data_IF_574760238978
#
_entry.id   IF_574760238978
#
_cell.length_a   1.000
_cell.length_b   1.000
_cell.length_c   1.000
_cell.angle_alpha   90.00
_cell.angle_beta   90.00
_cell.angle_gamma   90.00
#
_symmetry.space_group_name_H-M   'P 1'
#
loop_
_entity.id
_entity.type
_entity.pdbx_description
1 polymer ?
#
# COMPACT_ATOMS: atom_id res chain seq x y z
N UNK A 1 -4.59 14.36 -6.31
CA UNK A 1 -4.53 13.94 -5.31
C UNK A 1 -3.15 13.40 -4.80
N UNK A 2 -2.89 14.12 -3.44
CA UNK A 2 -1.27 13.85 -3.10
C UNK A 2 -1.22 12.55 -2.28
N UNK A 3 -0.42 11.17 -2.38
CA UNK A 3 -0.33 10.06 -1.94
C UNK A 3 -0.83 10.20 -0.35
N UNK A 4 -0.64 11.49 0.42
CA UNK A 4 -0.55 11.39 1.83
C UNK A 4 -2.24 11.70 1.76
N UNK A 5 -3.08 12.59 1.25
CA UNK A 5 -4.30 12.59 1.30
C UNK A 5 -4.76 11.78 0.86
N UNK A 6 -4.36 10.93 -0.39
CA UNK A 6 -5.16 9.47 -0.92
C UNK A 6 -5.36 8.60 0.20
N UNK A 7 -3.88 8.60 0.97
CA UNK A 7 -4.18 7.43 2.21
C UNK A 7 -4.86 7.56 3.30
N UNK A 8 -5.30 8.69 3.44
CA UNK A 8 -6.23 9.27 4.68
C UNK A 8 -7.63 8.49 4.39
N UNK A 9 -7.97 9.81 2.94
CA UNK A 9 -9.00 9.49 2.44
C UNK A 9 -9.69 7.62 2.42
N UNK A 10 -8.61 7.30 2.05
CA UNK A 10 -8.87 5.36 1.67
C UNK A 10 -8.86 5.01 3.41
N UNK A 11 -8.18 5.80 4.65
CA UNK A 11 -8.72 4.65 5.48
C UNK A 11 -10.13 5.53 6.09
N UNK A 12 -10.38 6.55 5.92
CA UNK A 12 -11.73 7.15 5.73
C UNK A 12 -13.27 6.11 5.28
N UNK A 13 -12.75 6.07 4.38
CA UNK A 13 -13.41 5.12 3.41
C UNK A 13 -13.60 3.72 3.91
N UNK A 14 -12.39 2.78 4.40
CA UNK A 14 -12.38 2.01 5.16
C UNK A 14 -13.11 1.71 6.45
N UNK A 15 -13.41 2.37 7.25
CA UNK A 15 -13.79 2.79 8.74
C UNK A 15 -15.59 2.88 8.03
N UNK A 16 -15.68 3.55 7.30
CA UNK A 16 -17.03 4.55 7.12
C UNK A 16 -17.95 3.58 6.33
N UNK A 17 -17.62 2.74 4.93
CA UNK A 17 -18.09 2.12 4.02
C UNK A 17 -17.82 0.85 3.91
N UNK A 18 -16.46 0.43 4.51
CA UNK A 18 -16.29 -0.86 4.85
C UNK A 18 -15.89 -1.51 6.17
N UNK A 19 -16.60 -0.81 7.09
CA UNK A 19 -16.71 -1.23 8.32
C UNK A 19 -15.54 -2.09 8.60
N UNK A 20 -14.03 -2.19 8.42
CA UNK A 20 -13.22 -2.52 8.84
C UNK A 20 -13.00 -2.91 10.54
N UNK A 21 -12.43 -3.94 11.09
CA UNK A 21 -12.67 -3.96 12.25
C UNK A 21 -11.48 -2.86 12.87
N UNK A 22 -11.72 -2.79 14.19
CA UNK A 22 -10.66 -1.52 14.54
C UNK A 22 -9.43 -2.14 14.26
N UNK A 23 -8.57 -3.15 14.61
CA UNK A 23 -7.31 -3.70 14.80
C UNK A 23 -7.20 -4.06 13.29
N UNK A 24 -7.73 -4.17 12.08
CA UNK A 24 -7.40 -3.86 10.72
C UNK A 24 -7.17 -2.43 10.24
N UNK A 25 -8.12 -1.71 10.63
CA UNK A 25 -8.41 -0.22 10.20
C UNK A 25 -6.89 0.50 11.51
N UNK A 26 -6.05 0.21 12.68
CA UNK A 26 -5.02 -0.01 13.57
C UNK A 26 -4.23 0.03 12.12
N UNK A 27 -4.15 -1.10 11.99
CA UNK A 27 -2.63 -2.20 10.77
C UNK A 27 -2.78 -1.07 10.09
N UNK A 28 -3.82 -0.97 9.16
CA UNK A 28 -3.99 -0.07 7.57
C UNK A 28 -3.50 1.09 8.12
N UNK A 29 -3.74 1.75 9.14
CA UNK A 29 -3.49 3.55 9.45
C UNK A 29 -1.18 3.27 9.21
N UNK A 30 -0.88 1.92 10.03
CA UNK A 30 0.38 2.15 9.77
C UNK A 30 1.12 1.52 8.36
N UNK A 31 0.31 0.95 7.83
CA UNK A 31 0.41 0.90 6.54
C UNK A 31 0.81 1.87 5.92
N UNK A 32 -0.13 2.22 5.41
CA UNK A 32 -0.19 3.33 4.56
C UNK A 32 0.86 4.96 5.16
N UNK A 33 1.44 4.80 6.78
CA UNK A 33 1.57 5.69 6.83
C UNK A 33 3.68 5.33 6.37
N UNK A 34 3.59 3.94 6.38
CA UNK A 34 5.13 3.92 5.82
C UNK A 34 5.02 3.51 3.83
N UNK A 35 3.87 3.56 3.56
CA UNK A 35 3.61 4.22 2.37
C UNK A 35 4.10 5.26 1.67
N UNK A 36 3.05 6.25 2.45
CA UNK A 36 3.67 7.97 2.30
C UNK A 36 5.09 8.12 2.90
N UNK A 37 5.87 7.36 3.64
CA UNK A 37 7.13 7.50 3.97
C UNK A 37 7.96 7.26 3.28
N UNK A 38 7.80 6.07 2.61
CA UNK A 38 8.92 5.67 1.26
C UNK A 38 8.60 6.44 0.26
N UNK A 39 7.63 6.87 -0.34
CA UNK A 39 7.28 7.73 -1.17
C UNK A 39 7.25 9.02 -1.47
N UNK A 40 7.27 9.55 0.11
CA UNK A 40 6.57 11.08 0.34
C UNK A 40 5.80 11.88 -0.59
N UNK A 41 5.84 13.17 -0.80
CA UNK A 41 4.84 13.83 -1.03
C UNK A 41 4.51 14.25 -2.42
N UNK A 42 4.14 13.03 -3.10
CA UNK A 42 4.14 12.54 -4.58
C UNK A 42 2.63 12.81 -4.58
N UNK A 43 1.99 12.78 -5.88
CA UNK A 43 0.89 12.30 -6.54
C UNK A 43 0.84 11.05 -6.48
N UNK A 44 -0.64 10.64 -6.23
CA UNK A 44 -0.83 9.12 -6.30
C UNK A 44 -0.40 8.45 -7.79
N UNK A 45 -0.57 9.47 -9.14
CA UNK A 45 -0.72 8.65 -10.08
C UNK A 45 0.68 8.92 -10.88
N UNK A 46 1.84 9.46 -9.71
CA UNK A 46 3.06 9.11 -10.26
C UNK A 46 3.46 7.81 -9.79
N UNK A 47 3.28 7.04 -8.61
CA UNK A 47 3.24 5.93 -8.27
C UNK A 47 3.47 4.92 -9.66
N UNK A 48 4.56 4.00 -10.43
CA UNK A 48 4.04 3.07 -11.25
C UNK A 48 4.35 1.87 -10.45
N UNK A 49 4.38 0.58 -11.03
CA UNK A 49 4.43 -0.95 -10.99
C UNK A 49 6.07 -1.28 -10.80
N UNK A 50 6.79 -0.52 -11.48
CA UNK A 50 7.92 -0.47 -10.91
C UNK A 50 8.70 0.41 -9.47
N UNK A 51 8.18 1.18 -9.53
CA UNK A 51 8.28 2.12 -8.20
C UNK A 51 7.46 0.80 -6.99
N UNK A 52 6.47 0.17 -7.12
CA UNK A 52 5.82 -0.87 -6.21
C UNK A 52 6.81 -2.26 -6.08
N UNK A 53 7.33 -2.58 -7.16
CA UNK A 53 8.43 -3.79 -6.91
C UNK A 53 9.49 -2.71 -6.20
N UNK A 54 10.38 -2.07 -6.39
CA UNK A 54 11.36 -1.24 -5.86
C UNK A 54 10.79 -0.74 -4.02
N UNK A 55 9.75 -0.80 -3.59
CA UNK A 55 8.88 -0.45 -2.66
C UNK A 55 8.49 -1.92 -1.54
N UNK A 56 8.74 -2.92 -2.53
CA UNK A 56 9.04 -4.30 -2.16
C UNK A 56 9.81 -4.66 -1.67
N UNK A 57 11.03 -4.40 -2.46
CA UNK A 57 12.28 -4.86 -2.02
C UNK A 57 12.62 -3.60 -0.98
N UNK A 58 12.40 -2.55 -0.61
CA UNK A 58 13.19 -1.97 0.04
C UNK A 58 12.56 -2.18 1.54
N UNK A 59 11.05 -2.96 1.68
CA UNK A 59 10.84 -3.58 2.76
C UNK A 59 11.09 -4.55 3.28
N UNK A 60 11.98 -5.76 2.38
CA UNK A 60 12.65 -6.80 2.92
C UNK A 60 14.16 -6.26 2.82
N UNK A 61 14.43 -5.79 2.04
CA UNK A 61 16.11 -5.18 2.25
C UNK A 61 15.82 -4.47 1.92
N UNK A 62 16.31 -2.83 2.94
CA UNK A 62 17.21 -2.87 3.72
C UNK A 62 16.36 -3.00 5.38
N UNK A 63 14.74 -3.13 4.95
CA UNK A 63 13.91 -2.88 6.04
C UNK A 63 13.87 -4.38 7.20
N UNK A 64 14.39 -5.07 6.57
CA UNK A 64 14.36 -6.76 6.97
C UNK A 64 13.41 -6.95 7.34
N UNK A 65 11.64 -6.67 7.18
CA UNK A 65 10.61 -6.96 7.81
C UNK A 65 10.02 -8.55 7.48
N UNK A 66 9.25 -9.05 8.31
CA UNK A 66 8.62 -10.53 8.24
C UNK A 66 7.81 -10.45 7.07
N UNK A 67 8.26 -11.37 6.29
CA UNK A 67 6.74 -12.12 5.06
C UNK A 67 5.59 -11.22 4.98
N UNK A 68 5.15 -11.95 6.18
CA UNK A 68 3.46 -11.56 6.83
C UNK A 68 3.53 -9.89 6.85
N UNK A 69 3.97 -9.25 7.42
CA UNK A 69 3.66 -7.70 7.21
C UNK A 69 4.17 -7.04 6.02
N UNK A 70 5.48 -7.62 5.27
CA UNK A 70 5.34 -7.43 3.62
C UNK A 70 4.00 -7.24 2.57
N UNK A 71 3.70 -8.69 2.80
CA UNK A 71 2.51 -9.12 2.35
C UNK A 71 0.79 -7.73 2.95
N UNK A 72 0.99 -7.89 4.13
CA UNK A 72 -0.13 -7.13 4.71
C UNK A 72 -0.16 -5.95 3.91
N UNK A 73 1.35 -4.76 4.11
CA UNK A 73 1.45 -3.67 3.57
C UNK A 73 1.03 -3.51 1.96
N UNK A 74 1.69 -4.84 1.26
CA UNK A 74 1.27 -4.39 -0.08
C UNK A 74 -0.76 -4.98 -0.35
N UNK A 75 -1.27 -5.62 0.74
CA UNK A 75 -2.67 -5.95 0.22
C UNK A 75 -2.92 -4.29 0.99
N UNK A 76 -2.90 -3.50 1.91
CA UNK A 76 -3.37 -2.11 1.98
C UNK A 76 -2.94 -1.44 1.18
N UNK A 77 -1.88 -1.18 0.18
CA UNK A 77 -1.40 -0.53 -0.92
C UNK A 77 -2.41 -0.81 -2.18
N UNK A 78 -2.72 -2.01 -2.38
CA UNK A 78 -3.56 -2.57 -3.25
C UNK A 78 -4.60 -1.74 -3.21
N UNK A 79 -5.41 -1.83 -1.87
CA UNK A 79 -7.12 -1.82 -1.71
C UNK A 79 -6.65 0.00 -1.82
N UNK A 80 -5.71 0.72 -1.60
CA UNK A 80 -5.90 2.11 -1.49
C UNK A 80 -6.03 2.22 -3.11
N UNK A 81 -4.95 1.69 -4.42
CA UNK A 81 -4.34 2.21 -5.18
C UNK A 81 -6.25 1.47 -6.39
N UNK A 82 -6.41 0.39 -5.69
CA UNK A 82 -7.66 0.23 -6.49
C UNK A 82 -8.82 0.61 -5.99
N UNK A 83 -8.96 1.33 -5.30
CA UNK A 83 -10.14 2.42 -4.56
C UNK A 83 -9.84 3.59 -5.19
N UNK A 84 -8.65 4.53 -5.25
CA UNK A 84 -8.43 5.63 -6.06
C UNK A 84 -8.29 5.21 -7.63
N UNK A 85 -8.36 4.65 -8.04
CA UNK A 85 -8.63 4.13 -9.54
C UNK A 85 -10.50 3.97 -9.77
N UNK A 86 -11.02 3.30 -8.61
CA UNK A 86 -12.55 3.17 -8.40
C UNK A 86 -13.38 5.02 -8.23
N UNK A 87 -13.03 5.57 -7.47
CA UNK A 87 -13.21 6.85 -7.08
C UNK A 87 -12.52 8.08 -8.90
N UNK A 88 -12.16 7.43 -9.39
CA UNK A 88 -11.65 8.26 -10.94
C UNK A 88 -10.44 8.98 -10.51
N UNK A 89 -9.67 9.34 -9.25
CA UNK A 89 -8.49 10.09 -9.44
C UNK A 89 -7.40 8.89 -9.92
N UNK A 90 -7.20 8.28 -10.04
CA UNK A 90 -6.23 6.86 -11.18
C UNK A 90 -7.43 6.59 -12.29
N UNK A 91 -6.37 6.92 -13.67
CA UNK A 91 -7.09 6.38 -14.92
C UNK A 91 -6.55 4.73 -14.99
N UNK A 92 -5.42 4.06 -14.09
CA UNK A 92 -5.29 2.83 -14.23
C UNK A 92 -4.33 2.28 -12.90
N UNK A 93 -4.59 1.27 -12.13
CA UNK A 93 -4.12 0.51 -11.13
C UNK A 93 -2.93 0.28 -11.19
N UNK A 94 -1.62 1.14 -10.45
CA UNK A 94 0.23 0.79 -10.71
C UNK A 94 0.17 -0.96 -10.08
N UNK A 95 -0.56 -1.46 -9.95
CA UNK A 95 -1.03 -3.22 -9.23
C UNK A 95 -1.11 -3.91 -10.30
N UNK A 96 -1.87 -3.48 -11.48
CA UNK A 96 -2.25 -4.10 -12.61
C UNK A 96 -1.34 -4.71 -13.07
N UNK A 97 -1.45 -6.16 -13.35
CA UNK A 97 -0.04 -7.11 -13.85
C UNK A 97 1.12 -7.00 -13.65
N UNK A 98 0.75 -6.44 -12.39
CA UNK A 98 2.32 -6.91 -11.54
C UNK A 98 2.39 -7.85 -10.42
N UNK A 99 3.62 -8.77 -10.72
CA UNK A 99 3.77 -9.92 -10.44
C UNK A 99 4.64 -9.85 -8.96
N UNK A 100 4.27 -9.81 -7.55
CA UNK A 100 5.21 -9.25 -7.04
C UNK A 100 4.83 -10.66 -6.08
N UNK A 101 6.09 -11.11 -5.43
CA UNK A 101 6.46 -12.41 -5.09
C UNK A 101 7.16 -12.31 -3.87
N UNK A 102 6.54 -11.80 -2.36
CA UNK A 102 7.12 -11.89 -1.41
C UNK A 102 7.67 -13.86 -1.33
N UNK A 103 9.26 -13.65 -1.33
CA UNK A 103 9.93 -15.23 -0.97
C UNK A 103 9.73 -15.38 0.65
N UNK A 104 9.00 -16.39 1.53
CA UNK A 104 9.73 -16.61 2.87
C UNK A 104 10.78 -17.42 3.25
N UNK A 105 11.77 -16.70 3.37
CA UNK A 105 12.86 -17.48 4.05
C UNK A 105 12.65 -17.96 5.29
N UNK A 106 12.13 -18.89 5.55
CA UNK A 106 12.03 -19.88 6.85
C UNK A 106 13.34 -20.27 6.99
N UNK A 107 13.73 -19.48 7.71
CA UNK A 107 15.27 -19.68 8.40
C UNK A 107 15.05 -20.80 9.50
N UNK A 108 14.66 -21.86 9.40
CA UNK A 108 15.32 -23.31 10.78
C UNK A 108 16.05 -22.78 11.27
#
# INVERSE_FOLDING_TARGET
>A
MILIEAGEAFLRHCQLERHLAPNTLAAYRQDVAELVRHFGSIHATAVSSDALVAYTAHLTNPRGLAPATVKRRLACARGLFRWLTRVGHLTADPFAGTEIRVRMSVVR
#
